data_IF_514229752440
#
_entry.id   IF_514229752440
#
_cell.length_a   1.000
_cell.length_b   1.000
_cell.length_c   1.000
_cell.angle_alpha   90.00
_cell.angle_beta   90.00
_cell.angle_gamma   90.00
#
_symmetry.space_group_name_H-M   'P 1'
#
loop_
_entity.id
_entity.type
_entity.pdbx_description
1 polymer ?
#
# COMPACT_ATOMS: atom_id res chain seq x y z
N UNK A 1 -4.82 40.57 -15.61
CA UNK A 1 -4.50 39.60 -14.48
C UNK A 1 -6.02 38.99 -13.93
N UNK A 2 -6.11 37.64 -13.71
CA UNK A 2 -7.40 37.22 -13.19
C UNK A 2 -7.62 37.17 -11.76
N UNK A 3 -8.31 37.98 -11.50
CA UNK A 3 -8.92 38.06 -10.02
C UNK A 3 -9.30 37.12 -8.85
N UNK A 4 -9.14 37.23 -8.08
CA UNK A 4 -8.91 36.15 -6.79
C UNK A 4 -10.38 35.02 -6.84
N UNK A 5 -11.11 35.69 -7.05
CA UNK A 5 -12.51 34.83 -6.94
C UNK A 5 -11.79 33.75 -9.00
N UNK A 6 -11.54 34.01 -9.86
CA UNK A 6 -11.46 33.49 -10.97
C UNK A 6 -10.46 32.19 -10.61
N UNK A 7 -9.52 32.70 -9.67
CA UNK A 7 -8.11 31.77 -9.58
C UNK A 7 -9.02 30.78 -8.42
N UNK A 8 -10.04 31.01 -7.42
CA UNK A 8 -10.48 30.24 -6.72
C UNK A 8 -11.47 29.40 -7.27
N UNK A 9 -12.30 29.58 -8.00
CA UNK A 9 -13.35 28.73 -8.70
C UNK A 9 -12.58 28.04 -9.82
N UNK A 10 -11.24 28.42 -10.89
CA UNK A 10 -10.41 27.46 -11.55
C UNK A 10 -9.94 26.68 -10.39
N UNK A 11 -9.40 26.31 -9.44
CA UNK A 11 -8.74 25.58 -8.18
C UNK A 11 -9.44 24.58 -7.55
N UNK A 12 -11.14 25.32 -7.40
CA UNK A 12 -12.36 24.06 -6.92
C UNK A 12 -12.62 23.34 -8.04
N UNK A 13 -12.98 24.41 -9.27
CA UNK A 13 -13.26 23.05 -10.57
C UNK A 13 -12.51 21.85 -10.71
N UNK A 14 -10.45 22.02 -10.39
CA UNK A 14 -9.87 21.44 -10.52
C UNK A 14 -9.88 20.08 -9.58
N UNK A 15 -10.14 20.85 -7.93
CA UNK A 15 -10.15 19.91 -7.05
C UNK A 15 -11.32 19.10 -7.73
N UNK A 16 -12.65 19.45 -7.61
CA UNK A 16 -14.05 18.77 -8.07
C UNK A 16 -13.41 17.62 -9.11
N UNK A 17 -12.63 17.68 -9.86
CA UNK A 17 -12.15 16.62 -11.07
C UNK A 17 -11.39 15.43 -10.56
N UNK A 18 -10.46 16.11 -10.06
CA UNK A 18 -9.45 15.59 -9.42
C UNK A 18 -9.55 14.59 -8.19
N UNK A 19 -10.61 14.90 -7.05
CA UNK A 19 -10.89 14.06 -6.10
C UNK A 19 -11.39 12.52 -6.84
N UNK A 20 -12.54 12.33 -7.89
CA UNK A 20 -13.23 11.30 -8.03
C UNK A 20 -12.44 10.64 -8.67
N UNK A 21 -11.09 10.73 -9.71
CA UNK A 21 -10.29 9.88 -10.48
C UNK A 21 -9.60 9.11 -9.29
N UNK A 22 -8.90 9.85 -8.54
CA UNK A 22 -8.37 9.38 -7.26
C UNK A 22 -8.21 8.51 -6.40
N UNK A 23 -9.50 8.67 -6.13
CA UNK A 23 -10.45 8.10 -5.14
C UNK A 23 -10.81 6.53 -6.20
N UNK A 24 -11.22 6.75 -7.11
CA UNK A 24 -11.94 5.53 -8.32
C UNK A 24 -10.41 4.98 -9.03
N UNK A 25 -9.69 5.27 -8.85
CA UNK A 25 -8.31 4.02 -8.73
C UNK A 25 -8.07 2.74 -8.41
N UNK A 26 -8.03 1.67 -9.35
CA UNK A 26 -8.44 -0.06 -8.83
C UNK A 26 -7.01 -0.21 -8.09
N UNK A 27 -6.06 0.38 -7.91
CA UNK A 27 -4.86 0.44 -7.94
C UNK A 27 -4.85 -0.29 -6.50
N UNK A 28 -5.07 -0.11 -5.16
CA UNK A 28 -4.94 -0.40 -3.81
C UNK A 28 -4.70 -2.84 -4.12
N UNK A 29 -5.93 -2.68 -4.37
CA UNK A 29 -6.19 -4.00 -4.97
C UNK A 29 -5.60 -4.97 -5.41
N UNK A 30 -4.83 -3.80 -6.57
CA UNK A 30 -3.97 -4.90 -7.91
C UNK A 30 -2.87 -5.37 -7.35
N UNK A 31 -2.07 -4.03 -6.59
CA UNK A 31 -0.92 -4.12 -6.21
C UNK A 31 -0.69 -4.76 -4.95
N UNK A 32 -2.50 -4.90 -3.96
CA UNK A 32 -1.99 -5.76 -2.89
C UNK A 32 -1.90 -7.62 -3.61
N UNK A 33 -3.09 -7.63 -4.40
CA UNK A 33 -3.36 -8.99 -5.11
C UNK A 33 -1.98 -9.55 -5.84
N UNK A 34 -1.04 -8.82 -6.57
CA UNK A 34 0.51 -9.06 -7.07
C UNK A 34 1.03 -8.93 -5.59
N UNK A 35 1.60 -8.66 -4.70
CA UNK A 35 2.50 -8.74 -4.06
C UNK A 35 1.58 -10.70 -2.92
N UNK A 36 0.28 -10.56 -3.15
CA UNK A 36 0.28 -11.64 -2.54
C UNK A 36 0.69 -12.71 -3.60
N UNK A 37 0.14 -13.07 -4.91
CA UNK A 37 0.96 -13.87 -5.81
C UNK A 37 2.47 -13.83 -5.81
N UNK A 38 3.30 -12.56 -5.96
CA UNK A 38 4.65 -12.70 -5.48
C UNK A 38 5.01 -14.00 -4.02
N UNK A 39 4.38 -13.19 -2.84
CA UNK A 39 4.58 -14.43 -1.53
C UNK A 39 4.15 -15.83 -2.55
N UNK A 40 2.98 -15.99 -2.74
CA UNK A 40 2.58 -17.10 -3.24
C UNK A 40 3.74 -18.13 -3.87
N UNK A 41 3.91 -17.20 -4.96
CA UNK A 41 5.23 -17.82 -5.78
C UNK A 41 6.42 -18.44 -5.25
N UNK A 42 6.94 -17.41 -4.22
CA UNK A 42 8.43 -17.37 -2.99
C UNK A 42 8.14 -18.77 -2.39
N UNK A 43 6.76 -18.92 -2.26
CA UNK A 43 6.30 -20.21 -1.17
C UNK A 43 6.25 -21.62 -2.35
N UNK A 44 6.03 -21.45 -3.41
CA UNK A 44 5.67 -22.69 -3.97
C UNK A 44 7.18 -23.20 -4.91
N UNK A 45 7.57 -21.84 -5.15
CA UNK A 45 8.76 -22.31 -5.94
C UNK A 45 10.02 -21.84 -5.76
N UNK A 46 10.24 -21.28 -4.26
CA UNK A 46 11.14 -21.26 -3.45
C UNK A 46 12.76 -21.99 -4.19
N UNK A 47 12.54 -23.21 -4.81
CA UNK A 47 13.83 -23.99 -5.45
C UNK A 47 14.11 -24.08 -6.88
N UNK A 48 13.64 -22.98 -7.17
CA UNK A 48 13.96 -22.36 -8.76
C UNK A 48 14.30 -20.52 -8.53
N UNK A 49 15.50 -20.64 -8.91
CA UNK A 49 16.13 -19.63 -9.35
C UNK A 49 15.49 -18.69 -10.00
N UNK A 50 14.75 -19.04 -11.46
CA UNK A 50 14.20 -18.09 -12.20
C UNK A 50 12.70 -17.26 -11.56
N UNK A 51 11.82 -18.39 -10.61
CA UNK A 51 10.85 -17.98 -10.16
C UNK A 51 11.16 -17.31 -8.57
N UNK A 52 12.23 -17.54 -8.11
CA UNK A 52 12.37 -15.93 -6.72
C UNK A 52 12.50 -14.91 -7.42
N UNK A 53 13.29 -14.90 -8.63
CA UNK A 53 13.88 -13.86 -9.60
C UNK A 53 12.29 -13.26 -9.86
N UNK A 54 11.56 -14.06 -10.73
CA UNK A 54 10.81 -13.07 -11.11
C UNK A 54 9.44 -13.06 -10.00
N UNK A 55 9.55 -13.59 -9.17
CA UNK A 55 8.81 -13.17 -7.72
C UNK A 55 9.19 -11.96 -6.95
N UNK A 56 10.58 -11.83 -7.18
CA UNK A 56 11.12 -10.74 -6.57
C UNK A 56 11.16 -9.34 -7.06
N UNK A 57 10.84 -9.27 -8.53
CA UNK A 57 10.23 -8.48 -9.69
C UNK A 57 9.40 -8.10 -9.31
N UNK A 58 8.15 -9.33 -9.61
CA UNK A 58 6.77 -8.60 -9.35
C UNK A 58 6.68 -7.97 -8.04
N UNK A 59 6.95 -8.20 -6.54
CA UNK A 59 7.11 -8.11 -5.45
C UNK A 59 7.93 -6.45 -5.35
N UNK A 60 8.56 -5.90 -5.97
CA UNK A 60 9.14 -4.58 -6.06
C UNK A 60 8.09 -4.01 -6.85
N UNK A 61 7.67 -3.82 -7.77
CA UNK A 61 7.00 -3.42 -8.61
C UNK A 61 5.26 -3.34 -8.13
N UNK A 62 4.75 -4.38 -7.29
CA UNK A 62 3.61 -4.50 -6.30
C UNK A 62 3.67 -3.58 -5.06
N UNK A 63 4.65 -3.88 -4.69
CA UNK A 63 5.18 -3.27 -3.26
C UNK A 63 5.46 -1.61 -3.17
N UNK A 64 6.44 -1.44 -4.58
CA UNK A 64 6.55 -0.08 -4.52
C UNK A 64 5.90 0.90 -4.31
N UNK A 65 4.48 0.82 -5.17
CA UNK A 65 3.38 1.40 -4.84
C UNK A 65 2.73 1.75 -3.62
N UNK A 66 3.07 1.15 -3.16
CA UNK A 66 2.38 1.67 -1.61
C UNK A 66 2.33 2.71 -0.67
N UNK A 67 3.69 3.73 -0.78
CA UNK A 67 3.79 4.95 -0.08
C UNK A 67 3.08 5.54 -0.89
N UNK A 68 2.63 6.07 -2.38
CA UNK A 68 2.29 7.07 -2.54
C UNK A 68 0.88 7.02 -2.56
N UNK A 69 0.36 5.38 -2.49
CA UNK A 69 -1.16 5.21 -1.99
C UNK A 69 -1.53 5.40 -1.02
N UNK A 70 -0.76 5.22 0.01
CA UNK A 70 -0.78 5.58 1.07
C UNK A 70 -0.85 7.29 1.69
N UNK A 71 -0.19 7.84 1.14
CA UNK A 71 0.17 9.26 1.13
C UNK A 71 -1.30 9.67 0.65
N UNK A 72 -2.03 9.37 -0.17
CA UNK A 72 -3.18 9.88 -0.88
C UNK A 72 -4.26 9.23 0.16
N UNK A 73 -4.42 8.33 0.58
CA UNK A 73 -5.49 8.06 1.31
C UNK A 73 -5.41 8.75 3.15
N UNK A 74 -4.11 8.98 3.47
CA UNK A 74 -4.01 9.87 4.74
C UNK A 74 -3.79 11.43 4.01
N UNK A 75 -3.91 12.02 2.77
CA UNK A 75 -4.49 13.28 2.65
C UNK A 75 -5.38 13.05 2.45
N UNK A 76 -6.35 12.34 1.92
CA UNK A 76 -7.83 12.35 2.03
C UNK A 76 -8.67 12.61 3.77
N UNK A 77 -8.04 11.26 4.17
CA UNK A 77 -8.34 11.26 5.67
C UNK A 77 -7.97 12.12 6.57
N UNK A 78 -7.07 12.90 6.49
CA UNK A 78 -6.43 14.21 7.45
C UNK A 78 -6.99 15.65 7.60
N UNK A 79 -7.58 15.61 5.69
CA UNK A 79 -8.16 16.90 5.67
C UNK A 79 -7.25 17.61 6.20
N UNK A 80 -7.28 18.89 6.96
CA UNK A 80 -7.01 20.34 7.54
C UNK A 80 -5.18 20.06 7.89
N UNK A 81 -5.29 18.60 8.49
CA UNK A 81 -3.83 17.62 9.08
C UNK A 81 -3.72 17.18 8.41
N UNK A 82 -4.11 17.36 6.82
CA UNK A 82 -3.29 15.91 6.01
C UNK A 82 -1.78 16.22 6.00
N UNK A 83 -1.08 17.20 6.65
CA UNK A 83 0.92 17.63 6.09
C UNK A 83 1.11 16.67 7.82
N UNK A 84 0.74 16.84 8.56
CA UNK A 84 0.70 16.18 10.35
C UNK A 84 0.69 14.59 10.06
N UNK A 85 -0.56 14.08 9.39
CA UNK A 85 -0.82 12.43 9.44
C UNK A 85 0.36 11.95 8.18
N UNK A 86 0.76 12.65 6.93
CA UNK A 86 1.81 12.45 6.53
C UNK A 86 3.21 11.99 6.58
N UNK A 87 3.32 13.01 7.69
CA UNK A 87 4.60 13.38 8.05
C UNK A 87 5.23 11.99 9.27
N UNK A 88 3.95 11.43 9.65
CA UNK A 88 4.14 10.20 10.52
C UNK A 88 4.29 8.75 9.53
N UNK A 89 3.54 9.24 8.32
CA UNK A 89 3.64 7.78 7.39
C UNK A 89 5.13 7.51 7.50
N UNK A 90 6.34 7.81 7.23
CA UNK A 90 7.50 7.14 7.19
C UNK A 90 8.03 6.62 8.50
N UNK A 91 7.39 7.66 9.87
CA UNK A 91 7.62 6.93 11.28
C UNK A 91 7.06 5.62 10.86
N UNK A 92 5.80 5.12 10.26
CA UNK A 92 5.35 4.30 11.12
C UNK A 92 6.39 2.84 9.85
N UNK A 93 6.62 3.82 8.65
CA UNK A 93 7.40 2.53 7.92
C UNK A 93 8.89 2.32 8.40
N UNK A 94 9.23 2.91 9.08
CA UNK A 94 10.49 2.95 9.44
C UNK A 94 10.25 2.00 10.88
N UNK A 95 9.41 2.36 11.61
CA UNK A 95 8.99 1.41 12.55
C UNK A 95 8.46 -0.38 12.31
N UNK A 96 7.77 -0.23 11.03
CA UNK A 96 7.34 -1.90 10.38
C UNK A 96 8.89 -2.19 10.32
N UNK A 97 9.60 -1.88 9.45
CA UNK A 97 10.42 -2.26 8.93
C UNK A 97 11.90 -2.80 10.34
N UNK A 98 11.68 -2.34 11.05
CA UNK A 98 12.52 -2.38 12.47
C UNK A 98 12.26 -3.38 13.05
N UNK A 99 10.78 -3.24 13.30
CA UNK A 99 10.32 -4.43 14.05
C UNK A 99 9.88 -5.86 13.42
N UNK A 100 9.92 -5.87 11.95
CA UNK A 100 9.78 -6.74 11.04
C UNK A 100 11.42 -7.55 11.01
N UNK A 101 12.36 -6.51 10.67
CA UNK A 101 13.74 -6.77 10.70
C UNK A 101 14.12 -8.13 12.00
N UNK A 102 13.57 -7.62 13.48
CA UNK A 102 13.97 -8.36 14.63
C UNK A 102 13.01 -9.67 14.62
N UNK A 103 11.78 -9.41 14.39
CA UNK A 103 10.82 -10.49 14.26
C UNK A 103 11.58 -11.46 13.37
N UNK A 104 12.00 -10.85 11.76
CA UNK A 104 12.02 -11.98 10.98
C UNK A 104 13.21 -12.50 11.42
N UNK A 105 14.28 -11.98 11.70
CA UNK A 105 15.50 -12.51 12.27
C UNK A 105 15.10 -14.20 13.18
N UNK A 106 14.55 -13.67 14.19
CA UNK A 106 14.35 -14.84 14.76
C UNK A 106 13.52 -15.71 14.39
N UNK A 107 12.65 -15.59 13.80
CA UNK A 107 11.55 -16.43 12.85
C UNK A 107 12.78 -17.65 12.15
N UNK A 108 13.76 -16.71 11.24
CA UNK A 108 14.49 -17.45 10.78
C UNK A 108 15.19 -18.09 11.38
N UNK A 109 15.72 -18.06 12.51
CA UNK A 109 16.36 -18.60 13.75
C UNK A 109 15.46 -20.11 13.55
N UNK A 110 14.66 -20.38 13.49
CA UNK A 110 13.67 -21.37 14.57
C UNK A 110 13.33 -22.01 13.19
N UNK A 111 12.56 -21.50 12.24
CA UNK A 111 11.78 -21.85 11.23
C UNK A 111 12.62 -22.04 9.83
N UNK A 112 13.51 -21.29 9.52
CA UNK A 112 14.38 -21.74 8.28
C UNK A 112 13.70 -19.90 7.46
N UNK A 113 13.86 -19.65 6.32
CA UNK A 113 14.03 -18.81 5.50
C UNK A 113 12.24 -18.51 4.86
N UNK A 114 11.59 -19.74 4.55
CA UNK A 114 10.53 -19.98 4.11
C UNK A 114 9.19 -19.87 4.76
N UNK A 115 9.33 -19.24 6.16
CA UNK A 115 8.68 -18.61 7.20
C UNK A 115 8.08 -17.13 6.73
N UNK A 116 9.27 -16.40 5.99
CA UNK A 116 8.97 -15.37 5.63
C UNK A 116 8.43 -15.02 4.63
N UNK A 117 8.51 -15.61 3.43
CA UNK A 117 7.56 -15.97 2.13
C UNK A 117 6.33 -16.24 2.49
N UNK A 118 5.76 -16.95 3.55
CA UNK A 118 4.45 -17.35 4.31
C UNK A 118 4.17 -16.68 4.82
N UNK A 119 5.21 -15.68 5.91
CA UNK A 119 4.23 -14.60 6.77
C UNK A 119 3.86 -13.60 5.70
N UNK A 120 4.84 -13.11 4.63
CA UNK A 120 4.33 -12.27 3.64
C UNK A 120 3.35 -12.36 2.80
N UNK A 121 2.95 -13.91 2.24
CA UNK A 121 1.92 -13.72 2.11
C UNK A 121 0.26 -13.89 3.04
N UNK A 122 0.68 -14.45 3.77
CA UNK A 122 -0.27 -14.19 5.41
C UNK A 122 -0.73 -12.75 5.08
N UNK A 123 0.25 -11.65 6.21
CA UNK A 123 0.05 -10.46 6.02
C UNK A 123 -0.24 -9.84 4.72
N UNK A 124 -0.29 -10.16 3.47
CA UNK A 124 -0.49 -9.60 2.48
C UNK A 124 -2.04 -10.01 2.28
N UNK A 125 -2.64 -11.49 2.30
CA UNK A 125 -3.96 -11.22 2.06
C UNK A 125 -4.69 -10.65 3.12
N UNK A 126 -4.30 -10.89 4.45
CA UNK A 126 -4.69 -9.89 5.56
C UNK A 126 -5.20 -8.42 5.24
N UNK A 127 -4.42 -7.52 4.80
CA UNK A 127 -4.14 -6.18 4.12
C UNK A 127 -5.00 -5.92 2.62
N UNK A 128 -5.07 -7.07 2.06
CA UNK A 128 -6.04 -7.40 1.18
C UNK A 128 -7.42 -7.16 1.31
N UNK A 129 -8.11 -8.26 2.67
CA UNK A 129 -8.98 -8.20 3.17
C UNK A 129 -9.56 -7.08 3.70
N UNK A 130 -8.54 -6.19 4.42
CA UNK A 130 -8.79 -5.33 5.47
C UNK A 130 -9.52 -4.37 4.16
N UNK A 131 -8.45 -3.93 3.55
CA UNK A 131 -8.77 -3.20 2.32
C UNK A 131 -10.15 -3.41 1.60
N UNK A 132 -10.68 -4.32 1.57
CA UNK A 132 -11.70 -4.99 0.77
C UNK A 132 -12.69 -4.45 1.09
N UNK A 133 -12.87 -4.54 2.57
CA UNK A 133 -13.95 -4.35 3.52
C UNK A 133 -13.85 -3.11 4.00
N UNK A 134 -12.86 -2.34 3.94
CA UNK A 134 -13.15 -0.98 4.41
C UNK A 134 -13.49 -0.18 3.00
N UNK A 135 -13.40 -0.31 1.37
CA UNK A 135 -14.31 0.15 0.54
C UNK A 135 -15.75 0.00 0.70
N UNK A 136 -15.99 -1.05 1.28
CA UNK A 136 -18.00 -1.42 1.76
C UNK A 136 -18.21 -0.45 2.37
N UNK A 137 -17.50 0.00 3.47
CA UNK A 137 -18.12 0.84 4.58
C UNK A 137 -17.93 2.44 4.48
N UNK A 138 -16.90 2.44 3.70
CA UNK A 138 -16.82 4.32 2.72
C UNK A 138 -18.14 4.78 2.06
N UNK A 139 -18.49 3.05 1.03
CA UNK A 139 -19.36 3.28 -0.22
C UNK A 139 -20.89 3.50 0.19
N UNK A 140 -20.88 2.63 1.43
CA UNK A 140 -22.27 2.92 2.17
C UNK A 140 -22.59 4.17 3.05
N UNK A 141 -21.58 5.26 2.99
CA UNK A 141 -21.89 6.51 3.48
C UNK A 141 -21.84 7.87 2.55
N UNK A 142 -21.87 7.47 1.35
CA UNK A 142 -22.08 8.39 0.48
C UNK A 142 -23.30 8.67 -0.45
#
# INVERSE_FOLDING_TARGET
MPNENEVRDFLMSRRARIAPELVGLPLPWASLGGFVVAAVLLVVGHGSAPVVLGAAVLWGLTFGGAAPQLQSALTIAGGTESDLANAFLPVAFNLAISAAGLVGALLIAVSGGLVLAVSMAVLGALALVVTVVGRQTFAGRA
#
